data_IF_496151291210
#
_entry.id   IF_496151291210
#
_cell.length_a   1.000
_cell.length_b   1.000
_cell.length_c   1.000
_cell.angle_alpha   90.00
_cell.angle_beta   90.00
_cell.angle_gamma   90.00
#
_symmetry.space_group_name_H-M   'P 1'
#
loop_
_entity.id
_entity.type
_entity.pdbx_description
1 polymer ?
#
# COMPACT_ATOMS: atom_id res chain seq x y z
N UNK A 1 -68.27 76.73 8.88
CA UNK A 1 -67.95 76.13 10.33
C UNK A 1 -68.55 75.22 10.86
N UNK A 2 -67.57 73.96 11.49
CA UNK A 2 -68.18 73.05 12.05
C UNK A 2 -68.19 71.72 11.03
N UNK A 3 -67.21 70.90 11.63
CA UNK A 3 -67.49 69.49 12.46
C UNK A 3 -66.49 68.73 11.46
N UNK A 4 -65.34 68.24 11.62
CA UNK A 4 -65.17 67.27 13.46
C UNK A 4 -63.78 66.66 13.62
N UNK A 5 -62.76 67.14 14.11
CA UNK A 5 -61.21 66.26 14.85
C UNK A 5 -61.61 65.14 15.49
N UNK A 6 -61.50 64.22 14.73
CA UNK A 6 -61.54 62.54 15.10
C UNK A 6 -59.80 62.47 15.75
N UNK A 7 -59.55 62.26 16.42
CA UNK A 7 -58.42 61.98 17.14
C UNK A 7 -58.16 60.42 17.17
N UNK A 8 -57.31 59.97 16.57
CA UNK A 8 -57.10 58.44 16.71
C UNK A 8 -55.49 58.02 17.04
N UNK A 9 -55.63 57.97 18.10
CA UNK A 9 -53.73 57.36 18.07
C UNK A 9 -53.64 55.98 18.39
N UNK A 10 -52.35 55.63 17.32
CA UNK A 10 -52.05 54.26 16.72
C UNK A 10 -50.57 54.22 16.42
N UNK A 11 -50.16 53.96 17.94
CA UNK A 11 -49.00 53.68 18.21
C UNK A 11 -48.70 52.74 17.70
N UNK A 12 -47.94 51.50 16.99
CA UNK A 12 -47.65 50.63 16.66
C UNK A 12 -45.95 50.45 16.14
N UNK A 13 -45.42 49.97 16.94
CA UNK A 13 -43.90 49.82 16.45
C UNK A 13 -43.08 49.42 15.45
N UNK A 14 -41.82 50.47 14.65
CA UNK A 14 -41.22 49.19 14.09
C UNK A 14 -40.41 48.57 14.80
N UNK A 15 -40.75 47.18 14.03
CA UNK A 15 -39.81 46.00 14.12
C UNK A 15 -38.86 45.77 12.67
N UNK A 16 -37.58 46.08 12.94
CA UNK A 16 -36.78 45.58 11.81
C UNK A 16 -36.57 44.19 12.01
N UNK A 17 -36.62 43.50 11.51
CA UNK A 17 -36.24 42.31 11.61
C UNK A 17 -35.56 41.47 10.71
N UNK A 18 -34.27 41.97 10.22
CA UNK A 18 -33.45 40.53 9.07
C UNK A 18 -33.61 39.12 8.63
N UNK A 19 -33.28 38.81 7.48
CA UNK A 19 -33.08 37.28 7.46
C UNK A 19 -34.30 37.15 6.42
N UNK A 20 -33.98 36.63 5.86
CA UNK A 20 -34.41 35.84 4.27
C UNK A 20 -34.73 34.51 4.90
N UNK A 21 -35.77 34.02 5.90
CA UNK A 21 -36.00 32.61 5.79
C UNK A 21 -36.46 31.86 4.80
N UNK A 22 -36.12 31.51 3.83
CA UNK A 22 -36.76 30.51 2.80
C UNK A 22 -36.70 29.03 3.68
N UNK A 23 -37.61 28.93 4.52
CA UNK A 23 -38.28 27.94 5.09
C UNK A 23 -38.97 27.08 4.69
N UNK A 24 -38.90 26.42 3.20
CA UNK A 24 -39.72 26.03 2.41
C UNK A 24 -40.24 24.94 3.11
N UNK A 25 -41.18 24.58 4.09
CA UNK A 25 -41.88 23.30 3.80
C UNK A 25 -42.99 23.35 3.10
N UNK A 26 -42.30 22.19 2.15
CA UNK A 26 -43.56 21.51 1.13
C UNK A 26 -43.32 20.10 0.84
N UNK A 27 -44.51 20.27 1.01
CA UNK A 27 -44.77 18.94 1.57
C UNK A 27 -44.61 17.65 0.00
N UNK A 28 -43.81 17.05 -0.43
CA UNK A 28 -43.50 16.63 -1.40
C UNK A 28 -42.01 16.27 -1.85
N UNK A 29 -41.95 15.20 -1.71
CA UNK A 29 -40.28 14.28 -1.99
C UNK A 29 -39.67 14.98 -3.29
N UNK A 30 -39.00 16.11 -3.29
CA UNK A 30 -37.97 16.34 -4.78
C UNK A 30 -37.07 16.63 -4.35
N UNK A 31 -36.07 15.84 -4.09
CA UNK A 31 -34.99 16.06 -3.54
C UNK A 31 -33.74 16.65 -4.90
N UNK A 32 -33.10 17.32 -4.66
CA UNK A 32 -32.33 18.01 -6.04
C UNK A 32 -31.73 17.19 -6.68
N UNK A 33 -32.29 16.45 -7.99
CA UNK A 33 -32.01 15.19 -8.83
C UNK A 33 -30.77 15.91 -9.71
N UNK A 34 -30.18 16.37 -9.54
CA UNK A 34 -28.71 17.24 -10.22
C UNK A 34 -27.90 18.04 -9.20
N UNK A 35 -27.03 17.79 -9.18
CA UNK A 35 -25.79 18.87 -8.37
C UNK A 35 -24.50 19.09 -9.37
N UNK A 36 -24.20 20.29 -9.28
CA UNK A 36 -22.73 21.32 -10.15
C UNK A 36 -21.60 19.69 -9.65
N UNK A 37 -21.06 19.59 -10.58
CA UNK A 37 -19.55 18.75 -10.54
C UNK A 37 -18.65 19.55 -9.63
N UNK A 38 -19.19 20.74 -9.13
CA UNK A 38 -17.94 21.78 -8.27
C UNK A 38 -17.31 21.00 -7.17
N UNK A 39 -16.15 20.44 -7.07
CA UNK A 39 -15.44 20.39 -5.89
C UNK A 39 -14.95 21.25 -4.59
N UNK A 40 -16.24 21.85 -4.18
CA UNK A 40 -16.28 21.76 -2.09
C UNK A 40 -16.09 20.87 -1.50
N UNK A 41 -15.46 20.53 -1.23
CA UNK A 41 -16.17 19.53 -0.10
C UNK A 41 -16.37 20.24 1.05
N UNK A 42 -17.21 19.34 1.84
CA UNK A 42 -18.25 19.13 3.02
C UNK A 42 -18.39 18.30 3.94
N UNK A 43 -18.14 17.94 5.30
CA UNK A 43 -18.23 17.06 6.22
C UNK A 43 -19.55 16.65 7.39
N UNK A 44 -20.56 15.71 6.11
CA UNK A 44 -21.74 15.79 7.44
C UNK A 44 -21.53 15.11 8.60
N UNK A 45 -22.58 15.16 9.10
CA UNK A 45 -22.85 14.63 10.68
C UNK A 45 -22.81 13.88 10.73
N UNK A 46 -22.89 12.58 10.00
CA UNK A 46 -22.59 11.10 9.51
C UNK A 46 -21.39 10.68 9.03
N UNK A 47 -20.63 11.86 9.17
CA UNK A 47 -18.68 11.65 9.04
C UNK A 47 -18.98 11.46 7.44
N UNK A 48 -19.50 11.42 6.62
CA UNK A 48 -19.48 11.24 5.10
C UNK A 48 -18.80 12.85 4.43
N UNK A 49 -18.51 12.65 3.80
CA UNK A 49 -16.91 13.89 2.82
C UNK A 49 -18.24 13.62 1.75
N UNK A 50 -18.99 14.84 1.72
CA UNK A 50 -20.09 15.40 0.58
C UNK A 50 -18.88 16.44 -0.60
N UNK A 51 -19.05 16.17 -1.99
CA UNK A 51 -17.93 16.33 -2.87
C UNK A 51 -18.33 18.58 -3.27
N UNK A 52 -19.84 18.47 -2.81
CA UNK A 52 -19.99 19.36 -2.51
C UNK A 52 -21.42 20.20 -1.35
N UNK A 53 -21.90 20.73 -0.95
CA UNK A 53 -23.18 20.97 -0.43
C UNK A 53 -24.41 20.58 -1.12
N UNK A 54 -24.54 20.18 -2.12
CA UNK A 54 -25.47 20.34 -3.11
C UNK A 54 -26.15 18.66 -2.64
N UNK A 55 -24.45 18.02 -3.13
CA UNK A 55 -24.83 16.86 -2.87
C UNK A 55 -24.95 15.93 -1.45
N UNK A 56 -24.65 16.79 0.06
CA UNK A 56 -25.19 16.83 0.99
C UNK A 56 -26.25 16.88 0.89
N UNK A 57 -27.10 17.80 0.95
CA UNK A 57 -28.78 18.52 1.10
C UNK A 57 -29.26 17.08 0.42
N UNK A 58 -28.68 16.53 -0.57
CA UNK A 58 -29.40 15.73 -1.67
C UNK A 58 -29.18 14.54 -0.60
N UNK A 59 -28.55 14.26 -0.21
CA UNK A 59 -28.18 13.27 0.76
C UNK A 59 -29.49 13.22 1.58
N UNK A 60 -29.27 14.40 2.56
CA UNK A 60 -29.97 14.30 3.77
C UNK A 60 -31.40 14.36 3.40
N UNK A 61 -31.90 14.93 2.01
CA UNK A 61 -32.95 14.75 1.57
C UNK A 61 -33.83 13.45 1.51
N UNK A 62 -33.13 12.67 0.56
CA UNK A 62 -32.98 10.85 0.31
C UNK A 62 -33.11 10.22 1.86
N UNK A 63 -32.54 10.96 3.06
CA UNK A 63 -32.37 10.07 3.88
C UNK A 63 -33.53 10.61 5.32
N UNK A 64 -34.06 9.44 5.97
CA UNK A 64 -34.90 9.34 7.28
C UNK A 64 -33.99 9.74 8.43
N UNK A 65 -32.74 10.09 8.67
CA UNK A 65 -31.90 10.58 9.47
C UNK A 65 -31.39 11.70 9.91
N UNK A 66 -31.80 12.61 9.07
CA UNK A 66 -31.53 14.23 9.06
C UNK A 66 -29.96 14.38 9.11
N UNK A 67 -29.16 14.28 7.74
CA UNK A 67 -27.88 14.60 7.89
C UNK A 67 -27.44 16.31 7.70
N UNK A 68 -26.57 16.85 8.88
CA UNK A 68 -26.40 18.11 9.01
C UNK A 68 -24.94 18.38 8.34
N UNK A 69 -24.52 19.44 8.33
CA UNK A 69 -23.05 19.67 7.90
C UNK A 69 -22.29 19.86 9.19
N UNK A 70 -21.24 18.78 9.34
CA UNK A 70 -20.39 19.28 10.67
C UNK A 70 -19.27 19.73 10.38
N UNK A 71 -18.63 20.00 9.44
CA UNK A 71 -17.45 21.25 9.33
C UNK A 71 -17.32 21.03 7.58
N UNK A 72 -16.58 22.41 7.07
CA UNK A 72 -16.02 23.11 6.15
C UNK A 72 -14.82 21.87 5.91
N UNK A 73 -14.84 21.70 4.60
CA UNK A 73 -13.94 20.64 4.20
C UNK A 73 -13.96 19.46 4.22
N UNK A 74 -12.99 18.36 3.97
CA UNK A 74 -13.31 16.69 3.84
C UNK A 74 -13.51 16.44 5.24
N UNK A 75 -14.20 15.10 5.85
CA UNK A 75 -14.30 14.70 7.18
C UNK A 75 -12.27 14.55 7.15
N UNK A 76 -12.22 15.05 8.44
CA UNK A 76 -10.81 14.77 9.33
C UNK A 76 -11.08 13.25 9.17
N UNK A 77 -10.26 12.55 9.02
CA UNK A 77 -9.75 11.12 8.54
C UNK A 77 -10.52 10.59 9.75
N UNK A 78 -11.31 10.12 10.79
CA UNK A 78 -11.84 9.50 11.61
C UNK A 78 -12.85 8.21 10.32
N UNK A 79 -12.26 7.06 9.72
CA UNK A 79 -12.83 6.35 9.63
C UNK A 79 -14.25 6.06 8.35
N UNK A 80 -14.18 6.44 7.13
CA UNK A 80 -15.62 6.11 6.11
C UNK A 80 -16.55 5.78 7.41
N UNK A 81 -17.57 6.23 7.45
CA UNK A 81 -18.86 5.37 7.64
C UNK A 81 -19.43 4.09 7.66
N UNK A 82 -19.12 3.31 8.20
CA UNK A 82 -19.83 1.63 8.26
C UNK A 82 -21.47 2.00 8.18
N UNK A 83 -21.76 2.15 6.60
CA UNK A 83 -22.97 2.09 6.45
C UNK A 83 -23.15 1.67 5.11
N UNK A 84 -23.12 0.28 4.79
CA UNK A 84 -23.79 -0.70 4.51
C UNK A 84 -23.28 -1.83 5.15
N UNK A 85 -23.86 -3.15 6.02
CA UNK A 85 -23.85 -3.79 7.14
C UNK A 85 -22.84 -4.99 5.76
N UNK A 86 -21.95 -4.93 5.51
CA UNK A 86 -20.53 -5.35 5.38
C UNK A 86 -20.22 -6.37 7.24
N UNK A 87 -21.66 -7.38 6.97
CA UNK A 87 -21.34 -9.03 7.63
C UNK A 87 -20.07 -9.00 7.40
N UNK A 88 -19.09 -9.66 8.21
CA UNK A 88 -17.71 -10.20 7.91
C UNK A 88 -17.59 -11.68 6.67
N UNK A 89 -17.87 -10.98 5.44
CA UNK A 89 -17.93 -11.44 4.17
C UNK A 89 -16.30 -11.33 3.55
N UNK A 90 -15.19 -11.67 3.82
CA UNK A 90 -14.42 -12.38 2.78
C UNK A 90 -13.74 -12.10 1.94
N UNK A 91 -14.08 -11.07 1.40
CA UNK A 91 -13.33 -10.10 0.33
C UNK A 91 -12.85 -8.92 0.96
N UNK A 92 -11.66 -8.95 1.96
CA UNK A 92 -10.76 -7.64 1.71
C UNK A 92 -9.66 -7.71 0.86
N UNK A 93 -10.21 -8.16 -0.90
CA UNK A 93 -9.70 -8.48 -2.08
C UNK A 93 -9.74 -7.33 -2.72
N UNK A 94 -9.51 -6.06 -2.28
CA UNK A 94 -9.07 -5.15 -3.52
C UNK A 94 -8.16 -5.30 -4.41
N UNK A 95 -8.29 -5.20 -5.50
CA UNK A 95 -6.57 -4.61 -6.65
C UNK A 95 -6.07 -3.10 -6.00
N UNK A 96 -5.00 -3.62 -5.73
CA UNK A 96 -3.63 -2.17 -5.65
C UNK A 96 -3.46 -1.61 -6.81
N UNK A 97 -2.87 -0.53 -6.79
CA UNK A 97 -1.82 -0.10 -8.05
C UNK A 97 -0.52 -0.68 -7.46
N UNK A 98 0.75 -0.93 -8.51
CA UNK A 98 2.00 -1.35 -7.62
C UNK A 98 2.58 0.12 -7.92
N UNK A 99 2.01 1.55 -7.32
CA UNK A 99 2.63 2.48 -7.31
C UNK A 99 3.56 2.82 -6.20
N UNK A 100 4.55 3.39 -5.98
CA UNK A 100 4.91 2.98 -4.49
C UNK A 100 4.89 4.86 -3.57
N UNK A 101 4.41 4.72 -2.38
CA UNK A 101 4.00 5.53 -1.83
C UNK A 101 3.72 5.33 -0.22
N UNK A 102 4.90 5.14 0.16
CA UNK A 102 5.06 4.26 1.33
C UNK A 102 3.90 4.52 2.91
N UNK A 103 3.51 3.63 3.86
CA UNK A 103 2.50 3.75 5.05
C UNK A 103 3.27 3.33 5.75
N UNK A 104 3.17 3.62 7.04
CA UNK A 104 3.71 2.91 8.46
C UNK A 104 2.30 2.63 8.73
N UNK A 105 2.22 0.98 9.12
CA UNK A 105 0.73 0.30 10.19
C UNK A 105 1.40 0.78 11.51
N UNK A 106 0.36 0.80 12.54
CA UNK A 106 0.50 0.14 13.66
C UNK A 106 0.73 -0.45 13.63
N UNK A 107 0.90 -1.55 13.40
CA UNK A 107 1.76 -2.82 13.44
C UNK A 107 3.10 -3.15 13.21
N UNK A 108 3.46 -1.41 12.92
CA UNK A 108 5.10 -1.74 12.64
C UNK A 108 5.64 -1.95 10.99
N UNK A 109 4.73 -2.29 10.40
CA UNK A 109 4.97 -2.77 9.00
C UNK A 109 4.94 -1.71 8.28
N UNK A 110 5.66 -1.51 6.52
CA UNK A 110 5.60 -0.42 6.22
C UNK A 110 5.29 -0.85 5.03
N UNK A 111 3.67 -0.20 4.62
CA UNK A 111 3.18 -1.06 3.19
C UNK A 111 3.19 -0.13 2.59
N UNK A 112 3.47 -0.91 0.62
CA UNK A 112 4.34 0.24 -0.35
C UNK A 112 3.05 1.39 -0.57
N UNK A 113 1.92 0.97 -0.74
CA UNK A 113 1.06 2.16 -0.37
C UNK A 113 -0.37 2.17 0.27
N UNK A 114 -1.43 3.21 0.59
CA UNK A 114 -2.62 3.04 1.38
C UNK A 114 -3.34 2.19 0.97
N UNK A 115 -3.19 1.31 -0.44
CA UNK A 115 -4.39 0.57 -0.82
C UNK A 115 -3.98 -0.91 -0.31
N UNK A 116 -2.55 -1.01 -0.17
CA UNK A 116 -1.96 -2.19 0.70
C UNK A 116 -2.23 -1.90 2.04
N UNK A 117 -2.02 -1.29 3.00
CA UNK A 117 -2.48 -0.92 4.11
C UNK A 117 -3.63 -1.11 4.69
N UNK A 118 -4.87 -0.79 3.59
CA UNK A 118 -6.60 -0.75 3.71
C UNK A 118 -7.01 -2.21 3.29
N UNK A 119 -6.42 -3.01 2.52
CA UNK A 119 -6.55 -4.18 2.50
C UNK A 119 -5.71 -4.88 3.66
N UNK A 120 -4.80 -4.73 4.31
CA UNK A 120 -4.22 -5.35 5.61
C UNK A 120 -5.46 -5.07 6.90
N UNK A 121 -5.70 -3.77 6.97
CA UNK A 121 -7.10 -3.22 7.84
C UNK A 121 -7.65 -4.25 7.64
N UNK A 122 -8.28 -4.39 6.93
CA UNK A 122 -9.89 -5.13 6.04
C UNK A 122 -9.28 -6.74 6.72
N UNK A 123 -8.36 -7.07 6.48
CA UNK A 123 -8.11 -8.66 6.66
C UNK A 123 -8.26 -8.82 8.20
N UNK A 124 -7.44 -7.52 9.18
CA UNK A 124 -7.40 -7.52 10.62
C UNK A 124 -9.07 -7.02 11.43
N UNK A 125 -9.49 -6.88 10.60
CA UNK A 125 -11.12 -6.54 11.16
C UNK A 125 -10.92 -5.17 12.00
N UNK A 126 -9.90 -4.16 10.87
CA UNK A 126 -9.65 -2.73 11.54
C UNK A 126 -8.90 -2.67 12.76
N UNK A 127 -7.98 -3.52 12.87
CA UNK A 127 -6.71 -3.33 13.96
C UNK A 127 -5.92 -3.40 13.52
N UNK A 128 -5.50 -3.17 12.41
CA UNK A 128 -4.29 -2.24 11.85
C UNK A 128 -4.32 -0.90 11.17
N UNK A 129 -4.15 -0.06 11.82
CA UNK A 129 -4.53 1.60 11.26
C UNK A 129 -2.81 2.36 10.44
N UNK A 130 -3.08 3.43 10.10
CA UNK A 130 -2.11 4.12 9.57
C UNK A 130 -1.63 5.02 11.00
N UNK A 131 0.05 4.53 10.95
CA UNK A 131 0.76 5.33 11.90
C UNK A 131 1.42 6.60 11.80
N UNK A 132 1.78 6.20 10.42
CA UNK A 132 2.71 7.19 9.63
C UNK A 132 2.31 7.13 8.11
N UNK A 133 3.05 8.44 7.60
CA UNK A 133 3.01 8.54 6.24
C UNK A 133 4.67 8.08 6.01
N UNK A 134 4.91 7.43 5.05
CA UNK A 134 6.11 7.26 4.50
C UNK A 134 6.17 5.56 5.34
N UNK A 135 7.69 5.13 5.12
CA UNK A 135 8.24 4.05 5.70
C UNK A 135 8.36 3.99 7.20
N UNK A 136 7.94 2.62 8.02
CA UNK A 136 8.15 2.63 9.17
C UNK A 136 9.67 2.78 9.69
N UNK A 137 9.93 3.72 10.85
CA UNK A 137 11.21 3.98 11.38
C UNK A 137 11.68 2.62 12.20
N UNK A 138 12.88 2.58 11.30
CA UNK A 138 13.96 1.69 12.20
C UNK A 138 13.92 0.39 13.64
N UNK A 139 13.01 1.53 14.43
CA UNK A 139 12.44 0.86 16.03
C UNK A 139 11.45 0.44 16.21
N UNK A 140 10.68 0.37 15.29
CA UNK A 140 9.07 0.02 15.10
C UNK A 140 8.95 -1.56 14.48
N UNK A 141 10.42 -2.28 13.79
CA UNK A 141 10.04 -3.53 13.56
C UNK A 141 9.76 -4.35 14.25
N UNK A 142 8.70 -5.11 14.68
CA UNK A 142 8.22 -6.13 16.12
C UNK A 142 8.09 -7.02 14.81
N UNK A 143 9.35 -7.49 14.06
CA UNK A 143 9.40 -8.66 12.75
C UNK A 143 10.46 -9.23 12.76
N UNK A 144 11.43 -9.79 13.37
CA UNK A 144 12.22 -10.81 14.00
C UNK A 144 13.00 -10.40 15.21
N UNK A 145 13.16 -11.35 15.68
CA UNK A 145 14.71 -11.35 16.65
C UNK A 145 15.85 -11.77 15.49
N UNK A 146 16.09 -10.76 15.16
CA UNK A 146 17.93 -10.44 14.59
C UNK A 146 17.66 -9.10 14.31
N UNK A 147 18.14 -8.17 14.72
CA UNK A 147 19.60 -7.78 14.79
C UNK A 147 19.53 -6.76 16.52
N UNK A 148 20.47 -7.01 17.04
CA UNK A 148 21.36 -6.26 17.98
C UNK A 148 22.90 -5.90 17.63
N UNK A 149 22.72 -4.77 17.72
CA UNK A 149 24.47 -4.11 17.95
C UNK A 149 25.01 -3.65 16.71
N UNK A 150 24.65 -2.91 15.74
CA UNK A 150 25.86 -1.86 15.40
C UNK A 150 24.97 -0.41 15.55
N UNK A 151 25.41 0.91 16.29
CA UNK A 151 24.67 1.85 15.95
C UNK A 151 26.18 3.14 14.90
N UNK A 152 25.47 2.22 13.32
CA UNK A 152 26.76 2.76 12.16
C UNK A 152 26.32 2.24 11.20
N UNK A 153 25.87 1.24 10.92
CA UNK A 153 26.01 0.26 9.84
C UNK A 153 24.68 1.21 8.71
N UNK A 154 24.91 1.56 7.72
CA UNK A 154 24.16 1.65 6.39
C UNK A 154 22.88 0.62 6.40
N UNK A 155 21.52 0.51 6.48
CA UNK A 155 20.46 0.00 6.72
C UNK A 155 20.07 -0.40 4.92
N UNK A 156 20.64 0.39 4.33
CA UNK A 156 20.44 0.33 2.62
C UNK A 156 21.67 1.53 2.37
N UNK A 157 22.04 0.73 0.80
CA UNK A 157 23.17 1.90 0.48
C UNK A 157 22.48 2.24 -1.36
N UNK A 158 22.52 3.30 -1.57
CA UNK A 158 22.30 4.19 -3.29
C UNK A 158 22.88 3.90 -4.17
N UNK A 159 22.97 3.30 -4.94
CA UNK A 159 23.69 2.61 -6.88
C UNK A 159 24.52 4.02 -6.94
N UNK A 160 25.05 4.67 -6.27
CA UNK A 160 25.94 5.57 -7.11
C UNK A 160 27.13 5.06 -6.95
N UNK A 161 27.91 4.80 -8.22
CA UNK A 161 29.18 4.41 -8.89
C UNK A 161 29.92 5.51 -8.32
N UNK A 162 30.60 5.43 -6.94
CA UNK A 162 31.95 6.13 -6.83
C UNK A 162 33.03 5.15 -6.10
N UNK A 163 33.73 4.62 -7.15
CA UNK A 163 34.48 3.39 -6.61
C UNK A 163 35.50 3.51 -5.42
N UNK A 164 35.44 2.58 -4.24
CA UNK A 164 36.61 2.73 -3.40
C UNK A 164 37.03 1.28 -2.91
N UNK A 165 38.71 1.76 -2.52
CA UNK A 165 38.94 0.26 -2.02
C UNK A 165 39.49 -0.34 -0.61
N UNK A 166 39.02 -1.28 0.16
CA UNK A 166 39.53 -1.59 1.34
C UNK A 166 41.24 -1.93 1.58
N UNK A 167 41.74 -1.90 2.63
CA UNK A 167 42.81 -2.22 3.28
C UNK A 167 43.46 -3.56 1.97
N UNK A 168 42.57 -4.43 2.22
CA UNK A 168 42.62 -5.80 1.46
C UNK A 168 42.83 -5.37 -0.11
N UNK A 169 42.44 -4.29 -0.84
CA UNK A 169 42.74 -4.26 -1.91
C UNK A 169 41.07 -4.71 -2.73
N UNK A 170 40.34 -5.12 -2.23
CA UNK A 170 38.78 -5.28 -2.50
C UNK A 170 38.19 -3.97 -2.97
N UNK A 171 37.56 -4.08 -4.07
CA UNK A 171 36.88 -2.70 -4.67
C UNK A 171 35.31 -2.82 -4.32
N UNK A 172 34.55 -1.62 -3.90
CA UNK A 172 33.29 -1.46 -3.36
C UNK A 172 32.94 -0.49 -4.57
N UNK A 173 31.28 -0.80 -4.81
CA UNK A 173 30.99 0.47 -6.24
C UNK A 173 30.90 2.00 -4.98
N UNK A 174 31.12 1.64 -4.01
CA UNK A 174 30.33 3.47 -3.13
C UNK A 174 31.20 2.70 -1.44
N UNK A 175 31.57 3.86 -1.06
CA UNK A 175 32.47 4.53 0.71
C UNK A 175 30.51 3.76 1.14
N UNK A 176 29.58 3.85 0.97
CA UNK A 176 28.42 3.03 1.66
C UNK A 176 28.64 1.45 1.77
N UNK A 177 28.55 1.10 0.27
CA UNK A 177 28.90 -0.57 0.27
C UNK A 177 30.43 -1.14 1.46
N UNK A 178 31.45 -0.41 1.02
CA UNK A 178 33.02 -0.56 1.88
C UNK A 178 32.27 -0.29 3.71
N UNK A 179 31.28 0.34 3.81
CA UNK A 179 31.24 0.30 5.56
C UNK A 179 30.17 -0.90 5.76
N UNK A 180 29.33 -1.28 4.66
CA UNK A 180 28.52 -2.38 4.84
C UNK A 180 28.96 -3.27 4.99
N UNK A 181 30.73 -3.79 4.25
CA UNK A 181 31.04 -4.68 4.48
C UNK A 181 32.07 -4.82 5.38
N UNK A 182 32.61 -3.79 6.29
CA UNK A 182 33.18 -3.69 7.40
C UNK A 182 32.44 -3.78 8.62
N UNK A 183 30.98 -3.43 8.52
CA UNK A 183 29.70 -3.69 9.62
C UNK A 183 30.34 -5.22 10.06
N UNK A 184 30.21 -6.07 9.02
CA UNK A 184 29.81 -7.60 9.37
C UNK A 184 31.71 -8.16 10.44
N UNK A 185 32.54 -7.38 9.92
CA UNK A 185 33.84 -7.79 11.03
C UNK A 185 34.17 -7.19 11.79
N UNK A 186 33.17 -6.37 12.40
CA UNK A 186 32.92 -5.72 13.97
C UNK A 186 32.26 -6.23 14.91
N UNK A 187 32.07 -7.86 14.52
CA UNK A 187 31.74 -9.13 15.46
C UNK A 187 32.97 -9.82 16.34
N UNK A 188 33.62 -8.32 16.48
CA UNK A 188 35.08 -9.00 17.60
C UNK A 188 34.56 -9.77 19.18
N UNK A 189 34.69 -11.33 18.86
CA UNK A 189 35.36 -11.64 20.03
C UNK A 189 34.83 -11.87 21.23
N UNK A 190 34.25 -12.99 21.74
CA UNK A 190 33.82 -13.90 22.93
C UNK A 190 33.93 -15.47 22.48
N UNK A 191 35.22 -16.05 22.21
CA UNK A 191 35.25 -17.61 21.83
C UNK A 191 35.18 -17.86 20.51
N UNK A 192 36.22 -17.38 19.92
CA UNK A 192 36.46 -18.31 19.27
C UNK A 192 36.44 -20.00 19.39
N UNK A 193 36.06 -20.71 18.92
CA UNK A 193 36.82 -22.53 18.87
C UNK A 193 36.36 -22.58 17.04
N UNK A 194 37.50 -21.99 15.95
CA UNK A 194 37.47 -22.70 14.72
C UNK A 194 36.50 -22.79 13.72
N UNK A 195 36.67 -21.96 12.66
CA UNK A 195 37.25 -22.11 11.24
C UNK A 195 37.79 -21.36 10.29
N UNK A 196 39.36 -21.66 10.74
CA UNK A 196 40.65 -21.99 9.80
C UNK A 196 40.85 -23.14 9.10
N UNK A 197 40.06 -23.03 8.37
CA UNK A 197 40.92 -24.63 7.42
C UNK A 197 40.27 -24.78 5.93
N UNK A 198 40.50 -24.30 4.63
CA UNK A 198 40.57 -24.41 3.08
C UNK A 198 40.71 -26.23 3.38
N UNK A 199 40.14 -26.79 2.42
CA UNK A 199 40.22 -28.16 1.71
C UNK A 199 39.61 -29.63 2.22
N UNK A 200 39.20 -29.72 1.16
CA UNK A 200 39.04 -30.93 1.06
C UNK A 200 37.69 -31.82 2.10
N UNK A 201 36.98 -32.48 1.50
CA UNK A 201 35.72 -33.37 0.93
C UNK A 201 34.97 -33.33 0.37
N UNK A 202 34.99 -34.28 -0.56
CA UNK A 202 34.35 -35.07 -1.34
C UNK A 202 32.69 -35.40 -0.76
N UNK A 203 31.52 -35.29 -1.16
CA UNK A 203 30.25 -35.63 -0.74
C UNK A 203 29.98 -36.10 0.75
N UNK A 204 28.89 -34.97 0.87
CA UNK A 204 27.69 -35.92 0.71
C UNK A 204 26.02 -34.96 0.32
N UNK A 205 25.48 -35.12 -1.02
CA UNK A 205 24.19 -34.54 -1.64
C UNK A 205 23.70 -33.85 -0.25
N UNK A 206 23.84 -31.82 -0.57
CA UNK A 206 22.81 -30.83 -0.30
C UNK A 206 21.15 -30.76 -1.50
N UNK A 207 21.05 -32.94 -1.75
CA UNK A 207 19.54 -32.66 -2.40
C UNK A 207 18.60 -31.90 -2.28
N UNK A 208 18.37 -30.91 -1.51
CA UNK A 208 16.80 -30.53 -0.80
C UNK A 208 15.93 -28.80 -1.01
N UNK A 209 17.33 -28.02 -1.77
CA UNK A 209 16.87 -26.87 -1.31
C UNK A 209 17.04 -25.98 -3.21
N UNK A 210 16.06 -26.83 -4.02
CA UNK A 210 15.75 -26.10 -5.09
C UNK A 210 15.53 -24.65 -5.21
N UNK A 211 14.83 -24.01 -4.21
CA UNK A 211 14.31 -22.78 -3.78
C UNK A 211 15.15 -21.78 -3.24
N UNK A 212 16.77 -22.03 -2.94
CA UNK A 212 17.39 -21.44 -2.45
C UNK A 212 18.43 -20.69 -4.07
N UNK A 213 18.41 -21.17 -4.96
CA UNK A 213 19.25 -21.39 -6.09
C UNK A 213 18.51 -20.23 -6.89
N UNK A 214 19.94 -19.17 -7.28
CA UNK A 214 19.50 -17.50 -7.69
C UNK A 214 20.12 -17.81 -9.00
N UNK A 215 19.32 -17.45 -10.19
CA UNK A 215 19.63 -17.47 -11.55
C UNK A 215 20.04 -15.90 -11.99
N UNK A 216 21.47 -16.06 -12.99
CA UNK A 216 20.67 -14.51 -13.43
C UNK A 216 19.72 -14.41 -14.24
N UNK A 217 19.68 -13.30 -14.93
CA UNK A 217 18.49 -12.89 -16.12
C UNK A 217 18.97 -12.84 -17.27
N UNK A 218 20.43 -13.57 -17.84
CA UNK A 218 20.49 -13.56 -19.12
C UNK A 218 19.96 -14.66 -19.79
N UNK A 219 19.33 -14.15 -20.83
CA UNK A 219 17.84 -14.91 -21.71
C UNK A 219 19.55 -15.44 -22.52
N UNK A 220 19.35 -16.95 -22.27
CA UNK A 220 20.12 -18.13 -22.97
C UNK A 220 19.45 -19.10 -23.46
N UNK A 221 18.18 -18.97 -24.22
CA UNK A 221 17.16 -19.79 -23.80
C UNK A 221 17.32 -21.25 -24.06
N UNK A 222 16.86 -22.95 -23.31
CA UNK A 222 16.54 -24.01 -23.66
C UNK A 222 15.78 -24.31 -23.57
N UNK A 223 15.37 -25.74 -24.10
CA UNK A 223 13.98 -26.50 -24.13
C UNK A 223 13.88 -27.83 -23.25
N UNK A 224 13.13 -27.85 -22.37
CA UNK A 224 13.14 -28.72 -21.29
C UNK A 224 12.56 -30.47 -22.11
N UNK A 225 12.51 -31.55 -21.48
CA UNK A 225 11.69 -33.08 -22.26
C UNK A 225 10.43 -32.42 -21.44
N UNK A 226 9.69 -31.68 -20.98
CA UNK A 226 8.67 -31.04 -20.73
C UNK A 226 8.07 -30.22 -21.84
N UNK A 227 8.89 -30.10 -22.76
CA UNK A 227 8.30 -29.08 -23.42
C UNK A 227 8.72 -27.64 -23.08
N UNK A 228 8.63 -27.17 -22.34
CA UNK A 228 8.96 -26.15 -21.57
C UNK A 228 10.14 -25.32 -22.05
N UNK A 229 10.14 -23.95 -22.64
CA UNK A 229 10.82 -22.87 -22.65
C UNK A 229 11.62 -22.52 -21.83
N UNK A 230 12.73 -22.61 -20.78
CA UNK A 230 13.74 -22.13 -19.87
C UNK A 230 14.10 -21.07 -20.15
N UNK A 231 14.48 -19.98 -19.87
CA UNK A 231 14.95 -18.67 -20.06
C UNK A 231 16.16 -18.57 -20.22
N UNK A 232 17.16 -19.59 -18.98
CA UNK A 232 18.64 -20.08 -18.85
C UNK A 232 18.63 -21.43 -18.69
N UNK A 233 19.98 -21.89 -18.97
CA UNK A 233 20.24 -23.27 -18.02
C UNK A 233 19.88 -23.30 -16.74
N UNK A 234 20.14 -22.36 -15.79
CA UNK A 234 20.28 -22.59 -14.57
C UNK A 234 18.91 -22.41 -14.25
N UNK A 235 17.39 -21.59 -14.88
CA UNK A 235 16.64 -22.03 -14.29
C UNK A 235 15.41 -23.96 -14.96
N UNK A 236 16.35 -24.04 -15.76
CA UNK A 236 15.80 -25.17 -16.07
C UNK A 236 16.39 -26.82 -15.06
N UNK A 237 17.51 -26.22 -14.66
CA UNK A 237 18.55 -26.74 -13.36
C UNK A 237 17.64 -26.40 -12.05
N UNK A 238 16.84 -25.52 -11.64
CA UNK A 238 15.34 -25.36 -10.65
C UNK A 238 14.74 -26.06 -10.94
N UNK A 239 14.20 -26.39 -12.32
CA UNK A 239 13.40 -27.20 -12.47
C UNK A 239 13.59 -28.97 -12.67
N UNK A 240 14.39 -29.29 -12.86
CA UNK A 240 15.24 -30.70 -12.56
C UNK A 240 15.09 -31.11 -11.22
N UNK A 241 15.66 -29.74 -10.45
CA UNK A 241 15.43 -30.70 -9.33
C UNK A 241 14.61 -30.42 -8.30
N UNK A 242 13.45 -29.68 -8.88
CA UNK A 242 12.33 -30.08 -8.10
C UNK A 242 11.13 -30.92 -8.77
N UNK A 243 11.45 -31.15 -10.09
CA UNK A 243 11.20 -32.48 -10.78
C UNK A 243 12.62 -33.45 -11.16
N UNK A 244 13.14 -34.02 -11.39
CA UNK A 244 14.19 -34.91 -11.43
C UNK A 244 13.95 -35.72 -13.18
N UNK A 245 12.71 -35.74 -13.33
CA UNK A 245 12.28 -36.08 -14.82
C UNK A 245 12.79 -35.11 -16.26
N UNK A 246 12.88 -33.63 -15.87
CA UNK A 246 12.93 -32.75 -16.37
C UNK A 246 14.14 -32.91 -17.02
N UNK A 247 14.59 -32.94 -18.15
CA UNK A 247 15.95 -32.68 -18.65
C UNK A 247 16.50 -31.79 -19.35
N UNK A 248 17.33 -31.51 -19.77
CA UNK A 248 17.59 -30.16 -21.52
C UNK A 248 17.20 -31.57 -22.88
N UNK A 249 16.34 -31.09 -23.70
CA UNK A 249 15.64 -31.18 -24.65
C UNK A 249 16.88 -30.49 -25.77
N UNK A 250 16.70 -29.69 -26.03
CA UNK A 250 18.06 -28.64 -26.92
C UNK A 250 18.03 -27.37 -26.36
N UNK A 251 19.18 -26.95 -26.75
CA UNK A 251 19.43 -25.70 -26.86
C UNK A 251 18.39 -24.43 -28.04
N UNK A 252 18.19 -23.55 -26.66
CA UNK A 252 17.67 -22.78 -27.94
C UNK A 252 15.79 -22.57 -27.19
N UNK A 253 14.97 -22.31 -27.21
CA UNK A 253 13.24 -22.43 -27.29
C UNK A 253 13.24 -23.83 -27.87
N UNK A 254 11.93 -24.30 -26.85
CA UNK A 254 11.31 -25.07 -27.36
C UNK A 254 10.28 -25.19 -28.90
N UNK A 255 10.72 -25.48 -30.11
CA UNK A 255 10.06 -25.62 -31.59
C UNK A 255 8.61 -26.25 -30.59
N UNK A 256 7.20 -25.14 -31.54
CA UNK A 256 5.82 -25.95 -31.15
C UNK A 256 6.23 -27.47 -32.47
N UNK A 257 5.64 -28.50 -31.78
CA UNK A 257 6.01 -29.53 -33.26
C UNK A 257 4.51 -28.93 -33.98
N UNK A 258 4.80 -28.32 -34.86
CA UNK A 258 3.92 -28.75 -36.14
C UNK A 258 3.51 -30.09 -36.40
N UNK A 259 2.49 -30.39 -35.94
CA UNK A 259 1.86 -31.33 -36.19
C UNK A 259 0.69 -30.99 -37.32
N UNK A 260 1.47 -31.08 -38.37
CA UNK A 260 1.32 -30.12 -39.82
C UNK A 260 0.57 -32.15 -40.22
N UNK A 261 -0.59 -31.59 -40.49
CA UNK A 261 -1.20 -32.48 -41.72
C UNK A 261 -0.36 -32.99 -42.66
N UNK A 262 -0.19 -34.62 -41.97
CA UNK A 262 -0.03 -35.44 -43.71
C UNK A 262 -0.81 -35.69 -43.94
N UNK A 263 -1.50 -35.49 -45.59
CA UNK A 263 -2.87 -36.02 -46.64
C UNK A 263 -2.73 -37.26 -46.33
#
# INVERSE_FOLDING_TARGET
>A
MKLAVSLVLAAMAVASTSAVDAASSNTGANCPSACPEVYQPVCGSDGVTYSNKCFLNTADCNSSSGITQASDGECANTAPPSSTGYSASSECSKGCTRIYSPVCGSDGVTYSNDCVLSVAQCKSGGAITQESKGQCPSSFSKGSEARRLNAGCPDACLDVYEPVTDENGVEYSNECYLQMAQCENNTGSSNETSLASSSAVESERDSANCDNKVCTMDYDPVCGSDGVTYSNACMLEIANCKDSSITKSSDGACTASLSRMDL
#
